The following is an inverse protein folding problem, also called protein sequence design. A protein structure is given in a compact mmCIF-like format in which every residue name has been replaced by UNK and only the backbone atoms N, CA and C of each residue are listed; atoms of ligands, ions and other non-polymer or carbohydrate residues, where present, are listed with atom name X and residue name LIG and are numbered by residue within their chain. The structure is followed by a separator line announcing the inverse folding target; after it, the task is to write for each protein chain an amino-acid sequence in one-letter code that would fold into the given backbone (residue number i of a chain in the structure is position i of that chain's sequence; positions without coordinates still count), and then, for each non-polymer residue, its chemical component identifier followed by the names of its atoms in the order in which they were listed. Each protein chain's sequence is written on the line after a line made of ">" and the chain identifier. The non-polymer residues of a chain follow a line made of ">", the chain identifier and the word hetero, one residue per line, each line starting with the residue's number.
data_IF_135614951327
#
_entry.id   IF_135614951327
#
_cell.length_a   1.000
_cell.length_b   1.000
_cell.length_c   1.000
_cell.angle_alpha   90.00
_cell.angle_beta   90.00
_cell.angle_gamma   90.00
#
_symmetry.space_group_name_H-M   'P 1'
#
loop_
_entity.id
_entity.type
_entity.pdbx_description
1 polymer ?
#
# COMPACT_ATOMS: atom_id res chain seq x y z
N UNK A 1 10.91 -15.94 -4.07
CA UNK A 1 11.14 -14.65 -3.48
C UNK A 1 10.49 -13.68 -4.30
N UNK A 2 10.14 -12.71 -3.79
CA UNK A 2 9.67 -11.56 -4.73
C UNK A 2 10.73 -10.07 -4.07
N UNK A 3 11.19 -9.79 -5.28
CA UNK A 3 12.55 -8.95 -5.14
C UNK A 3 12.09 -7.79 -5.49
N UNK A 4 12.08 -6.65 -4.70
CA UNK A 4 11.76 -4.92 -5.04
C UNK A 4 12.59 -4.70 -6.04
N UNK A 5 11.75 -4.24 -6.91
CA UNK A 5 12.12 -2.89 -8.23
C UNK A 5 12.17 -1.39 -7.86
N UNK A 6 13.26 -0.92 -8.09
CA UNK A 6 13.34 0.46 -8.12
C UNK A 6 12.62 0.90 -9.32
N UNK A 7 12.26 2.43 -9.05
CA UNK A 7 11.15 2.76 -9.36
C UNK A 7 11.20 3.40 -10.85
N UNK A 8 12.84 3.42 -11.01
CA UNK A 8 13.78 4.38 -11.95
C UNK A 8 14.00 2.93 -13.31
N UNK A 9 13.83 1.51 -12.97
CA UNK A 9 14.01 0.24 -13.40
C UNK A 9 12.69 0.56 -13.87
N UNK A 10 11.12 0.78 -13.59
CA UNK A 10 10.23 0.26 -14.04
C UNK A 10 10.03 1.53 -15.21
N UNK A 11 10.20 2.43 -14.78
CA UNK A 11 10.33 3.51 -15.52
C UNK A 11 10.86 3.46 -17.12
N UNK A 12 12.23 2.96 -17.23
CA UNK A 12 12.93 2.61 -17.87
C UNK A 12 12.41 1.53 -18.89
N UNK A 13 12.11 0.19 -18.00
CA UNK A 13 10.99 -0.93 -18.65
C UNK A 13 9.69 -0.25 -19.54
N UNK A 14 9.25 0.71 -19.19
CA UNK A 14 8.19 1.17 -19.84
C UNK A 14 8.68 2.01 -21.09
N UNK A 15 9.58 2.83 -20.98
CA UNK A 15 10.09 3.43 -21.89
C UNK A 15 10.64 2.66 -23.03
N UNK A 16 11.43 1.38 -22.89
CA UNK A 16 11.88 0.80 -24.28
C UNK A 16 10.45 -0.07 -24.31
N UNK A 17 9.87 -0.64 -23.92
CA UNK A 17 8.80 -1.56 -24.16
C UNK A 17 7.67 -0.92 -25.05
N UNK A 18 7.09 0.86 -24.46
CA UNK A 18 6.25 1.83 -25.27
C UNK A 18 6.67 2.86 -26.05
N UNK A 19 7.40 3.21 -26.00
CA UNK A 19 7.80 4.30 -26.95
C UNK A 19 9.11 3.83 -27.56
N UNK A 20 10.23 3.11 -27.53
CA UNK A 20 11.36 2.08 -28.40
C UNK A 20 10.49 1.19 -28.79
N UNK A 21 9.08 0.45 -28.31
CA UNK A 21 8.80 -0.70 -29.00
C UNK A 21 9.61 -1.57 -29.16
N UNK A 22 10.09 -2.29 -28.21
CA UNK A 22 10.85 -3.11 -27.92
C UNK A 22 10.21 -4.13 -27.52
N UNK A 23 10.60 -5.45 -27.92
CA UNK A 23 9.82 -6.99 -27.32
C UNK A 23 10.07 -7.40 -25.62
N UNK A 24 8.91 -7.67 -25.41
CA UNK A 24 8.76 -7.97 -24.13
C UNK A 24 10.29 -8.59 -23.73
N UNK A 25 10.56 -9.73 -24.24
CA UNK A 25 12.15 -10.65 -24.73
C UNK A 25 13.24 -9.97 -24.75
N UNK A 26 12.91 -8.98 -25.28
CA UNK A 26 14.37 -8.08 -25.08
C UNK A 26 14.64 -7.21 -23.55
N UNK A 27 13.07 -6.66 -23.26
CA UNK A 27 13.54 -5.80 -22.27
C UNK A 27 13.97 -6.17 -21.23
N UNK A 28 13.22 -7.51 -20.96
CA UNK A 28 13.40 -8.87 -20.02
C UNK A 28 14.97 -9.21 -19.99
N UNK A 29 15.64 -9.28 -20.81
CA UNK A 29 16.67 -9.36 -20.97
C UNK A 29 17.89 -8.45 -21.05
N UNK A 30 17.44 -7.11 -20.95
CA UNK A 30 18.54 -6.03 -20.70
C UNK A 30 18.01 -5.53 -18.85
N UNK A 31 17.35 -5.65 -19.02
CA UNK A 31 16.60 -5.18 -17.27
C UNK A 31 16.65 -6.14 -16.33
N UNK A 32 16.36 -7.86 -16.55
CA UNK A 32 16.79 -8.77 -15.97
C UNK A 32 15.31 -9.00 -15.01
N UNK A 33 14.34 -8.42 -15.63
CA UNK A 33 13.24 -7.68 -15.14
C UNK A 33 11.98 -8.85 -16.29
N UNK A 34 11.22 -9.73 -15.41
CA UNK A 34 10.34 -10.95 -15.87
C UNK A 34 9.47 -10.24 -16.63
N UNK A 35 8.96 -10.66 -18.14
CA UNK A 35 7.95 -10.17 -18.90
C UNK A 35 6.20 -10.14 -18.25
N UNK A 36 6.10 -11.08 -17.19
CA UNK A 36 4.77 -10.76 -16.61
C UNK A 36 4.94 -9.58 -15.74
N UNK A 37 6.00 -8.84 -15.08
CA UNK A 37 6.25 -7.65 -14.61
C UNK A 37 6.26 -6.20 -15.80
N UNK A 38 6.94 -6.85 -16.49
CA UNK A 38 6.63 -5.70 -17.85
C UNK A 38 5.29 -5.45 -18.46
N UNK A 39 4.37 -6.31 -18.82
CA UNK A 39 2.98 -6.57 -18.55
C UNK A 39 2.12 -5.76 -17.58
N UNK A 40 2.28 -6.37 -16.48
CA UNK A 40 2.03 -5.17 -15.51
C UNK A 40 2.51 -3.85 -15.25
N UNK A 41 3.90 -3.43 -15.43
CA UNK A 41 3.51 -2.02 -15.46
C UNK A 41 2.87 -1.64 -16.34
N UNK A 42 2.89 -1.86 -17.92
CA UNK A 42 2.33 -1.24 -18.77
C UNK A 42 0.84 -1.37 -18.30
N UNK A 43 0.23 -2.06 -17.89
CA UNK A 43 -1.03 -2.39 -17.25
C UNK A 43 -1.45 -0.96 -16.12
N UNK A 44 -0.45 -0.79 -15.42
CA UNK A 44 -0.77 -0.22 -14.17
C UNK A 44 -0.41 1.69 -14.32
N UNK A 45 0.47 1.80 -15.43
CA UNK A 45 0.36 3.13 -16.23
C UNK A 45 -0.75 3.27 -17.15
N UNK A 46 -1.54 2.38 -17.33
CA UNK A 46 -2.75 2.63 -18.48
C UNK A 46 -4.40 3.02 -17.36
N UNK A 47 -4.22 2.40 -16.55
CA UNK A 47 -4.86 2.11 -15.47
C UNK A 47 -5.00 3.44 -14.39
N UNK A 48 -3.41 3.96 -13.97
CA UNK A 48 -3.25 5.28 -13.09
C UNK A 48 -2.59 6.34 -13.96
N UNK A 49 -1.52 6.18 -14.94
CA UNK A 49 -1.00 7.40 -15.69
C UNK A 49 0.31 7.31 -14.87
N UNK A 50 1.02 6.17 -13.88
CA UNK A 50 2.25 6.76 -13.20
C UNK A 50 2.83 5.34 -13.61
N UNK A 51 3.97 5.12 -13.78
CA UNK A 51 4.68 3.93 -13.81
C UNK A 51 4.92 3.18 -12.29
N UNK A 52 5.01 4.09 -11.37
CA UNK A 52 5.08 3.72 -10.23
C UNK A 52 3.73 3.41 -9.54
N UNK A 53 3.52 2.56 -8.37
CA UNK A 53 2.67 1.85 -7.89
C UNK A 53 2.96 3.35 -6.30
N UNK A 54 1.97 4.23 -6.77
CA UNK A 54 2.19 5.00 -5.58
C UNK A 54 1.22 4.71 -4.58
N UNK A 55 1.41 4.69 -3.94
CA UNK A 55 1.23 3.96 -2.37
C UNK A 55 0.23 4.20 -2.16
N UNK A 56 -1.40 3.16 -2.13
CA UNK A 56 -2.76 3.61 -2.21
C UNK A 56 -3.37 3.78 -1.03
N UNK A 57 -3.04 5.31 -0.65
CA UNK A 57 -3.04 5.90 0.72
C UNK A 57 -2.18 5.81 1.47
N UNK A 58 -1.92 6.99 2.37
CA UNK A 58 -1.32 6.88 3.82
C UNK A 58 -2.23 6.48 4.56
N UNK A 59 -2.05 4.81 4.14
CA UNK A 59 -3.60 3.90 5.65
C UNK A 59 -5.01 4.27 4.92
N UNK A 60 -5.95 3.74 5.21
CA UNK A 60 -6.90 4.02 5.74
C UNK A 60 -6.99 5.01 6.80
N UNK A 61 -7.68 6.52 6.55
CA UNK A 61 -8.03 7.02 7.91
C UNK A 61 -8.80 6.42 8.79
N UNK A 62 -8.24 5.62 9.94
CA UNK A 62 -9.26 4.60 11.03
C UNK A 62 -10.15 5.75 11.33
N UNK A 63 -11.29 5.39 11.50
CA UNK A 63 -12.38 6.87 11.78
C UNK A 63 -12.34 6.64 13.24
N UNK A 64 -10.95 6.48 13.86
CA UNK A 64 -10.95 6.60 15.00
C UNK A 64 -9.25 7.43 15.15
N UNK A 65 -9.43 8.31 15.05
CA UNK A 65 -8.80 9.24 15.49
C UNK A 65 -8.16 8.90 16.79
N UNK A 66 -6.78 8.24 17.01
CA UNK A 66 -6.85 7.89 18.59
C UNK A 66 -7.31 9.03 19.73
N UNK A 67 -6.31 9.97 19.19
CA UNK A 67 -6.66 11.13 20.17
C UNK A 67 -7.78 11.60 20.73
N UNK A 68 -9.20 11.62 19.63
CA UNK A 68 -10.55 11.92 20.18
C UNK A 68 -11.13 10.78 20.97
N UNK A 69 -10.75 9.66 20.31
CA UNK A 69 -11.50 8.43 21.06
C UNK A 69 -10.70 8.16 22.59
N UNK A 70 -9.45 8.38 22.90
CA UNK A 70 -8.69 8.14 23.59
C UNK A 70 -9.45 9.53 24.96
N UNK A 71 -9.25 11.01 24.35
CA UNK A 71 -9.68 12.20 24.94
C UNK A 71 -11.26 11.85 25.79
N UNK A 72 -12.31 11.32 24.93
CA UNK A 72 -13.23 10.52 25.27
C UNK A 72 -13.14 9.97 26.12
N UNK A 73 -12.55 8.75 26.26
CA UNK A 73 -12.20 7.81 27.02
C UNK A 73 -11.79 7.99 28.52
N UNK A 74 -10.76 8.93 28.41
CA UNK A 74 -10.66 9.63 29.66
C UNK A 74 -11.44 10.75 30.38
N UNK A 75 -12.08 11.43 29.78
CA UNK A 75 -13.26 12.35 30.50
C UNK A 75 -14.33 11.54 30.91
N UNK A 76 -14.87 10.58 30.33
CA UNK A 76 -16.09 9.71 30.73
C UNK A 76 -15.34 8.94 32.24
N UNK A 77 -14.03 8.11 32.04
CA UNK A 77 -13.31 7.61 33.16
C UNK A 77 -12.42 8.04 33.44
N UNK A 78 -11.80 9.03 34.29
CA UNK A 78 -10.26 9.77 34.71
C UNK A 78 -9.67 8.59 35.14
N UNK A 79 -9.58 7.55 36.40
CA UNK A 79 -9.70 6.46 36.98
C UNK A 79 -9.22 5.12 36.40
N UNK A 80 -9.67 5.21 35.32
CA UNK A 80 -9.50 3.87 34.10
C UNK A 80 -7.93 3.70 34.31
N UNK A 81 -7.45 2.31 34.48
CA UNK A 81 -6.41 1.62 34.06
C UNK A 81 -6.18 1.71 32.90
N UNK A 82 -4.45 1.44 32.40
CA UNK A 82 -4.09 1.78 30.97
C UNK A 82 -4.69 0.16 30.66
N UNK A 83 -4.16 -1.03 31.34
CA UNK A 83 -4.55 -2.39 30.90
C UNK A 83 -6.21 -2.56 30.67
N UNK A 84 -7.43 -1.78 31.72
CA UNK A 84 -8.65 -2.02 31.30
C UNK A 84 -8.82 -1.03 29.98
N UNK A 85 -8.13 -0.03 29.47
CA UNK A 85 -8.42 0.58 28.45
C UNK A 85 -8.04 -0.11 27.22
N UNK A 86 -7.02 -1.03 27.37
CA UNK A 86 -6.73 -1.83 26.36
C UNK A 86 -7.56 -2.86 26.01
N UNK A 87 -8.02 -3.61 27.01
CA UNK A 87 -8.92 -4.70 26.76
C UNK A 87 -10.48 -3.90 26.58
N UNK A 88 -10.48 -2.92 26.71
CA UNK A 88 -11.69 -2.59 26.04
C UNK A 88 -11.38 -1.76 24.13
N UNK A 89 -10.77 -1.66 23.68
CA UNK A 89 -10.21 -1.00 22.46
C UNK A 89 -10.12 -2.55 22.10
N UNK A 90 -9.77 -3.46 22.09
CA UNK A 90 -9.42 -4.78 22.02
C UNK A 90 -11.00 -5.46 21.84
N UNK A 91 -11.78 -5.22 22.80
CA UNK A 91 -13.43 -5.87 22.71
C UNK A 91 -14.33 -5.01 21.86
N UNK A 92 -13.97 -3.96 21.42
CA UNK A 92 -14.24 -2.50 20.71
C UNK A 92 -14.18 -3.19 19.13
N UNK A 93 -12.73 -3.80 19.17
CA UNK A 93 -12.17 -3.73 17.34
C UNK A 93 -12.90 -5.30 17.38
N UNK A 94 -12.51 -6.53 18.00
CA UNK A 94 -13.08 -7.43 17.85
C UNK A 94 -14.50 -7.24 17.40
N UNK A 95 -15.43 -6.69 17.79
CA UNK A 95 -16.62 -6.22 17.40
C UNK A 95 -16.82 -5.63 15.82
N UNK A 96 -15.77 -4.74 16.00
CA UNK A 96 -15.81 -4.25 14.57
C UNK A 96 -15.57 -5.10 13.36
N UNK A 97 -14.69 -6.30 13.77
CA UNK A 97 -14.02 -6.62 12.37
C UNK A 97 -14.73 -8.39 12.58
N UNK A 98 -15.84 -8.79 13.54
CA UNK A 98 -16.89 -9.52 13.33
C UNK A 98 -17.71 -9.67 12.10
N UNK A 99 -16.93 -9.72 10.97
CA UNK A 99 -17.48 -10.55 9.50
C UNK A 99 -16.42 -11.15 8.73
#
# INVERSE_FOLDING_TARGET
>A
MRRHIPKEQKILAYELSCIHGLSDRHVSHYLGISQRTIRCIRKTFRDTGEVGHQLACQGRSCALDGLEFLEGCIERQPDMILSEFLDSIFFLWQALHRI
#
